data_IF_434990729314
#
_entry.id   IF_434990729314
#
_cell.length_a   1.000
_cell.length_b   1.000
_cell.length_c   1.000
_cell.angle_alpha   90.00
_cell.angle_beta   90.00
_cell.angle_gamma   90.00
#
_symmetry.space_group_name_H-M   'P 1'
#
loop_
_entity.id
_entity.type
_entity.pdbx_description
1 polymer ?
#
# COMPACT_ATOMS: atom_id res chain seq x y z
N UNK A 1 44.36 -3.00 25.02
CA UNK A 1 45.19 -3.23 23.57
C UNK A 1 44.56 -2.84 22.16
N UNK A 2 44.62 -1.49 21.67
CA UNK A 2 44.07 -1.38 20.92
C UNK A 2 42.98 -1.88 19.76
N UNK A 3 41.91 -1.93 19.29
CA UNK A 3 41.33 -1.91 17.89
C UNK A 3 41.77 -2.87 16.91
N UNK A 4 40.23 -3.36 16.51
CA UNK A 4 40.38 -3.26 14.60
C UNK A 4 38.63 -3.15 14.37
N UNK A 5 38.23 -2.10 13.92
CA UNK A 5 37.91 -2.27 12.73
C UNK A 5 35.68 -1.75 13.13
N UNK A 6 35.43 -0.20 13.24
CA UNK A 6 34.98 0.29 12.85
C UNK A 6 33.72 -0.16 12.34
N UNK A 7 32.84 0.05 12.07
CA UNK A 7 31.70 1.10 11.49
C UNK A 7 30.52 1.35 12.51
N UNK A 8 30.44 2.44 13.11
CA UNK A 8 29.01 3.08 13.47
C UNK A 8 27.73 2.64 12.71
N UNK A 9 26.85 2.46 12.96
CA UNK A 9 25.67 2.61 12.52
C UNK A 9 24.54 3.19 13.70
N UNK A 10 24.99 4.24 13.94
CA UNK A 10 24.49 5.37 14.83
C UNK A 10 22.94 5.30 14.23
N UNK A 11 22.05 4.35 13.48
CA UNK A 11 20.45 4.36 13.21
C UNK A 11 19.72 4.60 14.50
N UNK A 12 19.86 5.74 15.48
CA UNK A 12 18.28 6.34 15.69
C UNK A 12 16.75 6.07 14.84
N UNK A 13 16.74 4.74 14.77
CA UNK A 13 15.44 4.87 14.10
C UNK A 13 14.26 5.17 16.06
N UNK A 14 13.99 6.40 15.69
CA UNK A 14 12.50 6.60 16.85
C UNK A 14 11.33 5.52 16.24
N UNK A 15 10.93 4.89 17.53
CA UNK A 15 9.86 3.90 17.56
C UNK A 15 8.93 4.35 16.16
N UNK A 16 9.55 3.58 14.57
CA UNK A 16 8.46 3.56 14.35
C UNK A 16 6.96 3.87 14.25
N UNK A 17 6.64 5.12 13.89
CA UNK A 17 5.33 5.46 13.55
C UNK A 17 4.62 3.80 12.73
N UNK A 18 3.58 3.66 13.51
CA UNK A 18 2.64 2.10 12.85
C UNK A 18 2.26 2.42 11.55
N UNK A 19 3.11 1.93 10.57
CA UNK A 19 3.15 1.85 9.15
C UNK A 19 2.07 0.61 8.43
N UNK A 20 0.81 1.27 9.17
CA UNK A 20 -0.37 0.98 8.60
C UNK A 20 -0.33 0.25 6.73
N UNK A 21 -0.43 -1.00 6.70
CA UNK A 21 -0.15 -1.74 5.10
C UNK A 21 -1.63 -1.04 4.52
N UNK A 22 -1.16 -0.87 2.84
CA UNK A 22 -2.49 -0.02 2.43
C UNK A 22 -3.67 -1.64 2.07
N UNK A 23 -4.79 -1.60 1.92
CA UNK A 23 -6.11 -2.13 1.86
C UNK A 23 -6.52 -2.07 -0.07
N UNK A 24 -6.82 -3.28 0.03
CA UNK A 24 -7.17 -3.69 -1.49
C UNK A 24 -8.53 -3.23 -1.39
N UNK A 25 -9.52 -2.35 -2.09
CA UNK A 25 -10.82 -1.60 -2.48
C UNK A 25 -11.49 -3.00 -2.88
N UNK A 26 -11.54 -4.05 -3.32
CA UNK A 26 -11.86 -4.79 -3.84
C UNK A 26 -12.06 -6.24 -3.07
N UNK A 27 -10.81 -7.29 -2.30
CA UNK A 27 -11.45 -7.96 -1.55
C UNK A 27 -11.09 -7.95 -0.41
N UNK A 28 -10.60 -6.34 0.04
CA UNK A 28 -10.21 -6.22 1.33
C UNK A 28 -8.87 -6.79 2.48
N UNK A 29 -8.18 -7.23 1.62
CA UNK A 29 -6.47 -7.72 1.97
C UNK A 29 -5.73 -6.82 1.86
N UNK A 30 -4.66 -7.05 3.04
CA UNK A 30 -3.76 -6.06 2.99
C UNK A 30 -2.80 -6.18 1.80
N UNK A 31 -2.03 -5.49 1.31
CA UNK A 31 -1.43 -5.64 0.11
C UNK A 31 0.08 -5.37 0.61
N UNK A 32 0.57 -6.26 0.96
CA UNK A 32 1.92 -6.34 1.68
C UNK A 32 3.20 -5.86 0.67
N UNK A 33 3.87 -5.07 1.39
CA UNK A 33 5.21 -4.24 0.22
C UNK A 33 5.58 -4.39 -0.65
N UNK A 34 5.94 -5.34 -0.98
CA UNK A 34 6.96 -6.52 -2.02
C UNK A 34 5.79 -6.69 -2.81
N UNK A 35 4.32 -6.85 -2.65
CA UNK A 35 3.29 -7.10 -3.97
C UNK A 35 3.59 -5.63 -5.05
N UNK A 36 3.14 -5.97 -5.93
CA UNK A 36 3.06 -4.68 -6.85
C UNK A 36 1.49 -4.20 -7.13
N UNK A 37 1.56 -3.62 -5.44
CA UNK A 37 -0.14 -3.03 -5.53
C UNK A 37 -0.28 -1.52 -6.75
N UNK A 38 -1.21 -1.26 -6.93
CA UNK A 38 -1.42 0.33 -7.63
C UNK A 38 -2.41 1.28 -6.64
N UNK A 39 -2.05 2.70 -7.10
CA UNK A 39 -2.73 3.56 -6.17
C UNK A 39 -3.43 4.66 -7.32
N UNK A 40 -4.95 4.75 -7.42
CA UNK A 40 -4.97 5.56 -8.11
C UNK A 40 -6.35 6.56 -7.57
N UNK A 41 -6.71 8.12 -7.70
CA UNK A 41 -7.94 8.25 -7.67
C UNK A 41 -9.21 7.80 -8.27
N UNK A 42 -10.41 7.51 -7.45
CA UNK A 42 -11.58 7.05 -8.72
C UNK A 42 -11.45 8.21 -9.74
N UNK A 43 -11.82 7.15 -10.96
CA UNK A 43 -11.65 8.00 -12.34
C UNK A 43 -13.51 9.10 -12.35
N UNK A 44 -14.14 8.80 -11.87
CA UNK A 44 -15.56 9.45 -11.53
C UNK A 44 -15.91 10.48 -10.69
N UNK A 45 -15.14 10.69 -9.75
CA UNK A 45 -15.03 11.18 -8.45
C UNK A 45 -13.60 12.06 -8.28
N UNK A 46 -12.59 11.88 -8.35
CA UNK A 46 -11.26 12.03 -8.51
C UNK A 46 -10.92 12.52 -6.89
N UNK A 47 -11.65 11.71 -5.85
CA UNK A 47 -11.40 12.09 -4.25
C UNK A 47 -11.04 11.24 -3.45
N UNK A 48 -11.27 10.16 -4.04
CA UNK A 48 -11.15 8.81 -3.25
C UNK A 48 -9.72 8.42 -3.66
N UNK A 49 -9.15 7.56 -3.06
CA UNK A 49 -7.76 6.82 -3.14
C UNK A 49 -7.99 5.74 -3.04
N UNK A 50 -8.45 4.78 -4.74
CA UNK A 50 -8.51 3.65 -4.70
C UNK A 50 -7.03 2.45 -4.72
N UNK A 51 -6.81 1.63 -3.68
CA UNK A 51 -5.85 1.04 -3.35
C UNK A 51 -6.21 -0.65 -4.01
N UNK A 52 -5.65 -1.25 -5.13
CA UNK A 52 -5.55 -2.71 -5.79
C UNK A 52 -4.87 -2.98 -5.66
N UNK A 53 -5.03 -4.58 -5.27
CA UNK A 53 -3.92 -5.57 -5.18
C UNK A 53 -3.71 -5.93 -6.77
N UNK A 54 -2.36 -6.72 -6.98
CA UNK A 54 -2.13 -7.68 -8.56
C UNK A 54 -2.75 -8.33 -8.77
N UNK A 55 -3.89 -9.47 -7.70
CA UNK A 55 -4.08 -9.95 -7.85
C UNK A 55 -5.89 -10.23 -8.51
N UNK A 56 -6.33 -9.20 -7.70
CA UNK A 56 -7.72 -8.84 -8.11
C UNK A 56 -7.72 -7.82 -9.85
N UNK A 57 -6.48 -7.15 -9.85
CA UNK A 57 -6.58 -6.32 -11.03
C UNK A 57 -5.94 -7.35 -12.70
N UNK A 58 -5.40 -8.78 -12.16
CA UNK A 58 -5.19 -9.46 -12.67
C UNK A 58 -6.06 -10.32 -13.30
N UNK A 59 -7.18 -10.59 -11.97
CA UNK A 59 -8.40 -11.42 -12.47
C UNK A 59 -9.89 -10.42 -12.54
N UNK A 60 -9.64 -9.10 -12.79
CA UNK A 60 -10.67 -8.40 -12.90
C UNK A 60 -11.76 -8.22 -12.05
N UNK A 61 -11.33 -8.35 -10.74
CA UNK A 61 -12.67 -8.28 -9.52
C UNK A 61 -12.85 -6.86 -9.46
N UNK A 62 -14.29 -6.95 -9.70
CA UNK A 62 -14.60 -5.35 -9.40
C UNK A 62 -14.45 -4.66 -8.26
N UNK A 63 -14.08 -3.34 -8.28
CA UNK A 63 -14.18 -2.51 -7.18
C UNK A 63 -15.59 -1.24 -7.11
N UNK A 64 -16.03 -0.75 -5.99
CA UNK A 64 -16.95 0.17 -5.63
C UNK A 64 -16.45 1.47 -4.66
N UNK A 65 -16.79 2.57 -5.81
CA UNK A 65 -15.92 3.62 -5.23
C UNK A 65 -17.03 3.93 -3.95
N UNK A 66 -16.75 3.95 -2.37
CA UNK A 66 -17.41 4.34 -1.98
C UNK A 66 -18.31 5.76 -1.54
N UNK A 67 -17.52 6.82 -2.82
CA UNK A 67 -18.14 8.00 -2.92
C UNK A 67 -19.50 8.30 -3.98
N UNK A 68 -19.32 7.95 -4.81
CA UNK A 68 -19.95 7.75 -6.03
C UNK A 68 -20.17 6.10 -6.62
N UNK A 69 -20.17 5.31 -5.80
CA UNK A 69 -20.89 4.32 -6.18
C UNK A 69 -20.47 3.52 -7.41
N UNK A 70 -19.36 4.44 -8.08
CA UNK A 70 -18.71 3.83 -9.76
C UNK A 70 -18.41 2.30 -9.39
N UNK A 71 -18.79 1.32 -9.78
CA UNK A 71 -18.11 0.16 -10.07
C UNK A 71 -17.42 -0.35 -11.45
N UNK A 72 -16.02 -0.21 -11.08
CA UNK A 72 -14.55 -0.81 -12.16
C UNK A 72 -14.13 -1.98 -12.02
N UNK A 73 -13.48 -2.43 -13.17
CA UNK A 73 -12.79 -3.73 -12.72
C UNK A 73 -11.72 -3.42 -12.21
#
# INVERSE_FOLDING_TARGET
MVNKRDCEMSVKLSLKEEIVPPVCSSCGRLIHPREKGVEFYCPNCGEVLIQRDKYCRLQGVEYTCPKCGFTGP
#
